data_IF_466424151153
#
_entry.id   IF_466424151153
#
_cell.length_a   1.000
_cell.length_b   1.000
_cell.length_c   1.000
_cell.angle_alpha   90.00
_cell.angle_beta   90.00
_cell.angle_gamma   90.00
#
_symmetry.space_group_name_H-M   'P 1'
#
loop_
_entity.id
_entity.type
_entity.pdbx_description
1 polymer ?
#
# COMPACT_ATOMS: atom_id res chain seq x y z
N UNK A 1 -30.49 9.05 -4.34
CA UNK A 1 -29.67 10.41 -4.77
C UNK A 1 -28.62 9.52 -5.79
N UNK A 2 -27.90 8.95 -6.15
CA UNK A 2 -26.78 8.57 -7.54
C UNK A 2 -28.50 7.78 -8.46
N UNK A 3 -29.08 7.76 -8.38
CA UNK A 3 -30.30 6.72 -8.87
C UNK A 3 -31.03 8.13 -9.54
N UNK A 4 -31.35 9.44 -8.52
CA UNK A 4 -32.17 10.88 -9.24
C UNK A 4 -30.94 11.40 -10.32
N UNK A 5 -29.38 11.23 -10.11
CA UNK A 5 -28.62 11.97 -10.77
C UNK A 5 -28.59 11.25 -11.82
N UNK A 6 -28.61 9.84 -11.90
CA UNK A 6 -28.56 8.89 -13.79
C UNK A 6 -29.88 9.19 -14.41
N UNK A 7 -31.18 9.38 -13.47
CA UNK A 7 -32.13 9.67 -14.21
C UNK A 7 -32.16 11.68 -15.52
N UNK A 8 -31.57 12.28 -14.40
CA UNK A 8 -31.37 13.82 -15.01
C UNK A 8 -30.70 13.81 -16.67
N UNK A 9 -29.78 12.44 -16.37
CA UNK A 9 -28.93 12.31 -18.28
C UNK A 9 -29.66 12.33 -19.73
N UNK A 10 -31.22 12.03 -18.96
CA UNK A 10 -31.98 11.88 -20.63
C UNK A 10 -32.25 13.28 -21.14
N UNK A 11 -31.42 14.36 -20.99
CA UNK A 11 -32.00 15.88 -20.94
C UNK A 11 -30.83 16.24 -21.51
N UNK A 12 -29.91 15.76 -22.02
CA UNK A 12 -28.17 16.09 -22.60
C UNK A 12 -27.66 17.45 -21.56
N UNK A 13 -27.90 17.68 -20.11
CA UNK A 13 -27.76 18.79 -19.89
C UNK A 13 -26.86 18.56 -18.41
N UNK A 14 -25.18 18.49 -18.96
CA UNK A 14 -24.17 17.91 -18.09
C UNK A 14 -24.03 18.92 -16.36
N UNK A 15 -24.35 18.84 -15.63
CA UNK A 15 -23.73 19.36 -14.07
C UNK A 15 -22.51 20.27 -14.76
N UNK A 16 -22.26 21.72 -14.03
CA UNK A 16 -21.42 22.63 -14.55
C UNK A 16 -19.97 22.44 -13.48
N UNK A 17 -20.09 21.74 -12.66
CA UNK A 17 -19.16 21.25 -11.24
C UNK A 17 -19.82 20.27 -10.27
N UNK A 18 -18.98 19.44 -10.13
CA UNK A 18 -19.02 19.07 -8.50
C UNK A 18 -18.00 18.84 -7.72
N UNK A 19 -18.51 19.21 -6.60
CA UNK A 19 -17.25 19.17 -5.47
C UNK A 19 -17.26 17.74 -4.66
N UNK A 20 -16.36 17.04 -4.43
CA UNK A 20 -17.09 16.06 -3.65
C UNK A 20 -15.87 15.49 -2.76
N UNK A 21 -16.46 15.08 -1.69
CA UNK A 21 -15.08 13.87 -0.86
C UNK A 21 -15.70 13.17 -0.55
N UNK A 22 -15.68 12.05 -1.24
CA UNK A 22 -16.77 10.65 -1.42
C UNK A 22 -16.01 9.41 -0.05
N UNK A 23 -16.91 8.89 -0.03
CA UNK A 23 -16.34 7.50 1.13
C UNK A 23 -15.40 7.13 0.51
N UNK A 24 -14.47 6.46 1.45
CA UNK A 24 -12.93 5.55 0.55
C UNK A 24 -13.21 4.35 0.50
N UNK A 25 -14.31 4.00 1.35
CA UNK A 25 -14.64 2.19 1.68
C UNK A 25 -14.23 1.46 0.30
N UNK A 26 -13.24 0.07 0.15
CA UNK A 26 -13.71 -0.58 -1.10
C UNK A 26 -13.60 0.24 -2.17
N UNK A 27 -12.96 1.00 -2.56
CA UNK A 27 -12.66 1.80 -3.78
C UNK A 27 -13.99 2.33 -4.12
N UNK A 28 -14.53 2.82 -3.35
CA UNK A 28 -16.34 3.48 -3.70
C UNK A 28 -15.79 4.54 -3.79
N UNK A 29 -15.23 5.43 -3.44
CA UNK A 29 -14.42 6.84 -4.18
C UNK A 29 -14.18 6.77 -5.89
N UNK A 30 -13.59 5.76 -6.38
CA UNK A 30 -13.15 6.15 -7.63
C UNK A 30 -14.41 5.79 -8.34
N UNK A 31 -15.24 4.84 -7.97
CA UNK A 31 -16.44 4.26 -8.57
C UNK A 31 -17.51 5.91 -8.81
N UNK A 32 -17.50 6.51 -7.28
CA UNK A 32 -18.33 8.01 -7.79
C UNK A 32 -17.62 8.90 -8.62
N UNK A 33 -16.59 9.08 -8.47
CA UNK A 33 -15.33 9.84 -9.15
C UNK A 33 -15.90 9.48 -10.79
N UNK A 34 -15.58 7.86 -11.30
CA UNK A 34 -16.61 7.59 -12.94
C UNK A 34 -17.27 8.22 -13.00
N UNK A 35 -18.57 8.20 -12.25
CA UNK A 35 -19.89 8.56 -12.57
C UNK A 35 -20.19 10.46 -12.15
N UNK A 36 -19.32 10.89 -11.47
CA UNK A 36 -19.12 12.04 -11.98
C UNK A 36 -18.58 13.08 -13.19
N UNK A 37 -17.49 11.85 -13.47
CA UNK A 37 -16.70 12.68 -14.76
C UNK A 37 -17.86 12.21 -15.73
N UNK A 38 -18.66 11.20 -15.90
CA UNK A 38 -19.39 11.13 -16.91
C UNK A 38 -20.71 12.52 -16.96
N UNK A 39 -21.00 12.69 -16.24
CA UNK A 39 -22.14 13.70 -15.75
C UNK A 39 -21.85 15.32 -15.69
N UNK A 40 -20.97 15.70 -15.48
CA UNK A 40 -20.45 16.81 -15.08
C UNK A 40 -18.92 17.22 -15.96
N UNK A 41 -19.12 18.73 -16.64
CA UNK A 41 -17.85 19.33 -16.97
C UNK A 41 -16.89 19.43 -16.24
N UNK A 42 -16.82 19.79 -14.84
CA UNK A 42 -15.49 19.84 -14.28
C UNK A 42 -16.08 19.17 -12.69
N UNK A 43 -15.17 18.33 -12.49
CA UNK A 43 -15.35 17.69 -10.96
C UNK A 43 -14.15 18.22 -9.93
N UNK A 44 -14.18 18.59 -8.99
CA UNK A 44 -12.98 18.21 -8.12
C UNK A 44 -13.33 17.22 -6.67
N UNK A 45 -12.52 16.38 -6.83
CA UNK A 45 -12.21 15.23 -5.79
C UNK A 45 -11.28 15.49 -4.72
N UNK A 46 -11.71 15.04 -3.77
CA UNK A 46 -10.80 14.75 -2.71
C UNK A 46 -10.68 13.16 -2.29
N UNK A 47 -10.09 12.54 -2.68
CA UNK A 47 -9.90 11.20 -2.47
C UNK A 47 -8.32 10.53 -2.28
N UNK A 48 -8.30 9.27 -1.48
CA UNK A 48 -7.04 8.73 -1.52
C UNK A 48 -6.54 8.21 -2.88
N UNK A 49 -4.81 8.66 -2.51
CA UNK A 49 -4.00 8.71 -3.91
C UNK A 49 -3.65 7.17 -4.23
N UNK A 50 -3.76 6.58 -3.67
CA UNK A 50 -3.06 5.09 -3.63
C UNK A 50 -3.11 4.52 -5.41
N UNK A 51 -4.70 4.64 -5.94
CA UNK A 51 -4.97 4.39 -7.52
C UNK A 51 -3.90 5.34 -8.10
N UNK A 52 -3.46 6.34 -7.91
CA UNK A 52 -2.53 6.68 -8.52
C UNK A 52 -0.74 6.13 -8.31
N UNK A 53 -0.48 5.57 -7.36
CA UNK A 53 0.62 5.37 -6.91
C UNK A 53 1.23 3.76 -6.73
N UNK A 54 0.04 3.38 -6.72
CA UNK A 54 -0.04 1.69 -6.87
C UNK A 54 0.30 0.85 -7.97
N UNK A 55 1.23 0.45 -8.80
CA UNK A 55 1.53 0.30 -10.27
C UNK A 55 1.26 -1.72 -10.17
N UNK A 56 1.54 -2.01 -8.52
CA UNK A 56 2.43 -3.23 -8.33
C UNK A 56 1.70 -4.38 -8.31
N UNK A 57 0.10 -4.34 -7.51
CA UNK A 57 -0.37 -5.44 -6.77
C UNK A 57 -1.17 -6.20 -8.30
N UNK A 58 -1.01 -7.16 -7.94
CA UNK A 58 -1.70 -8.42 -8.91
C UNK A 58 -3.02 -9.13 -8.24
N UNK A 59 -4.30 -8.21 -7.58
CA UNK A 59 -5.70 -8.22 -6.78
C UNK A 59 -6.43 -8.06 -7.74
N UNK A 60 -7.86 -8.52 -8.03
CA UNK A 60 -8.62 -7.75 -8.37
C UNK A 60 -8.97 -6.63 -7.99
N UNK A 61 -8.78 -6.03 -6.74
CA UNK A 61 -8.65 -4.47 -6.40
C UNK A 61 -7.81 -3.85 -7.62
N UNK A 62 -6.47 -4.24 -7.57
CA UNK A 62 -5.58 -3.46 -7.92
C UNK A 62 -5.60 -3.52 -9.88
N UNK A 63 -6.66 -4.42 -10.18
CA UNK A 63 -6.74 -4.40 -11.68
C UNK A 63 -7.66 -3.02 -12.12
N UNK A 64 -8.68 -3.11 -11.17
CA UNK A 64 -9.94 -2.19 -11.22
C UNK A 64 -9.26 -0.56 -10.90
N UNK A 65 -7.90 -0.13 -10.03
CA UNK A 65 -7.62 0.90 -9.83
C UNK A 65 -6.59 1.22 -10.92
N UNK A 66 -5.64 -0.10 -11.67
CA UNK A 66 -4.83 0.15 -12.83
C UNK A 66 -5.49 0.91 -14.17
N UNK A 67 -6.68 0.03 -13.92
CA UNK A 67 -8.07 0.71 -14.95
C UNK A 67 -8.14 1.97 -14.89
N UNK A 68 -8.96 2.30 -13.76
CA UNK A 68 -9.51 3.58 -13.32
C UNK A 68 -8.18 4.41 -13.80
N UNK A 69 -6.57 4.31 -13.01
CA UNK A 69 -5.61 5.13 -13.42
C UNK A 69 -5.49 5.72 -15.08
N UNK A 70 -5.24 4.70 -15.83
CA UNK A 70 -5.75 4.20 -16.95
C UNK A 70 -6.42 4.96 -17.89
N UNK A 71 -7.45 4.82 -17.45
CA UNK A 71 -9.13 5.45 -18.18
C UNK A 71 -8.54 7.00 -18.07
N UNK A 72 -8.66 6.95 -16.97
CA UNK A 72 -9.09 8.77 -16.28
C UNK A 72 -8.37 9.47 -16.15
N UNK A 73 -6.89 9.57 -16.47
CA UNK A 73 -5.63 10.06 -15.77
C UNK A 73 -5.74 11.66 -17.55
N UNK A 74 -6.24 11.09 -18.56
CA UNK A 74 -6.04 12.19 -19.34
C UNK A 74 -7.38 13.17 -19.35
N UNK A 75 -8.47 12.99 -17.89
CA UNK A 75 -9.35 13.82 -17.73
C UNK A 75 -8.76 15.09 -16.30
N UNK A 76 -7.50 14.43 -16.08
CA UNK A 76 -7.25 15.29 -15.02
C UNK A 76 -6.50 16.47 -15.66
N UNK A 77 -7.22 17.87 -15.15
CA UNK A 77 -6.33 19.08 -15.70
C UNK A 77 -5.49 19.69 -14.02
N UNK A 78 -5.44 18.78 -12.96
CA UNK A 78 -4.56 19.52 -12.19
C UNK A 78 -4.51 18.41 -10.54
N UNK A 79 -3.59 18.17 -10.32
CA UNK A 79 -3.42 17.27 -9.27
C UNK A 79 -2.50 17.66 -8.30
N UNK A 80 -3.16 17.59 -6.99
CA UNK A 80 -1.92 17.78 -5.79
C UNK A 80 -2.19 16.91 -4.46
N UNK A 81 -1.34 16.46 -4.67
CA UNK A 81 -0.53 15.52 -3.09
C UNK A 81 -0.72 15.77 -1.82
N UNK A 82 -1.66 15.42 -1.04
CA UNK A 82 -1.15 16.40 0.14
C UNK A 82 -1.24 14.81 1.11
N UNK A 83 0.03 14.53 1.72
CA UNK A 83 0.57 13.86 2.72
C UNK A 83 -0.11 13.62 3.92
N UNK A 84 -0.10 12.26 4.74
CA UNK A 84 -0.82 11.97 5.72
C UNK A 84 -1.21 13.20 6.85
N UNK A 85 0.50 13.74 7.12
CA UNK A 85 0.74 14.79 7.88
C UNK A 85 -0.07 15.96 8.07
N UNK A 86 0.10 16.61 6.87
CA UNK A 86 -0.98 18.20 5.97
C UNK A 86 -2.22 17.45 5.97
N UNK A 87 -2.88 16.35 5.65
CA UNK A 87 -4.54 15.78 5.52
C UNK A 87 -4.61 16.18 6.94
N UNK A 88 -3.50 15.58 8.20
CA UNK A 88 -4.23 15.44 9.05
C UNK A 88 -4.63 16.66 10.33
N UNK A 89 -3.35 17.59 9.58
CA UNK A 89 -3.44 19.26 9.98
C UNK A 89 -4.68 19.76 9.85
N UNK A 90 -4.95 19.78 8.48
CA UNK A 90 -6.21 20.73 7.75
C UNK A 90 -7.32 20.20 8.19
N UNK A 91 -7.46 18.98 8.04
CA UNK A 91 -8.57 18.41 8.67
C UNK A 91 -9.07 17.80 9.90
N UNK A 92 -7.89 17.78 11.26
CA UNK A 92 -8.41 17.81 12.56
C UNK A 92 -8.57 15.96 12.19
N UNK A 93 -7.67 15.20 11.53
CA UNK A 93 -8.00 13.93 11.69
C UNK A 93 -6.67 12.69 11.91
N UNK A 94 -6.67 11.59 12.18
CA UNK A 94 -5.66 10.89 12.56
C UNK A 94 -5.60 10.02 11.56
N UNK A 95 -5.89 9.96 10.15
CA UNK A 95 -5.64 9.34 8.88
C UNK A 95 -4.02 9.25 8.80
N UNK A 96 -4.28 7.72 8.03
CA UNK A 96 -2.73 7.38 8.21
C UNK A 96 -2.20 7.25 6.22
N UNK A 97 -3.47 7.58 5.62
CA UNK A 97 -3.16 7.64 4.27
C UNK A 97 -2.96 8.90 3.44
N UNK A 98 -2.66 9.67 2.56
CA UNK A 98 -2.28 10.35 2.11
C UNK A 98 -3.65 10.53 0.95
N UNK A 99 -3.67 11.97 0.22
CA UNK A 99 -5.11 12.17 -0.25
C UNK A 99 -4.69 13.14 -1.32
N UNK A 100 -5.57 13.05 -2.64
CA UNK A 100 -5.02 13.41 -3.70
C UNK A 100 -6.19 14.71 -4.25
N UNK A 101 -5.71 16.10 -3.78
CA UNK A 101 -7.40 16.58 -4.58
C UNK A 101 -6.99 16.96 -6.13
N UNK A 102 -7.94 16.82 -6.88
CA UNK A 102 -7.26 15.88 -8.23
C UNK A 102 -8.93 17.30 -8.85
N UNK A 103 -8.79 18.14 -10.26
CA UNK A 103 -9.63 18.75 -11.07
C UNK A 103 -9.55 17.66 -12.34
N UNK A 104 -11.30 17.65 -12.81
CA UNK A 104 -11.40 16.22 -13.35
C UNK A 104 -11.87 17.17 -14.86
N UNK A 105 -11.70 17.32 -16.30
CA UNK A 105 -12.39 17.86 -17.11
C UNK A 105 -12.62 17.07 -17.99
N UNK A 106 -13.49 16.86 -19.27
CA UNK A 106 -13.66 16.69 -20.50
C UNK A 106 -12.93 17.01 -21.25
N UNK A 107 -12.38 17.97 -21.15
CA UNK A 107 -10.76 18.69 -22.29
C UNK A 107 -9.67 18.89 -21.48
N UNK A 108 -9.45 17.90 -20.63
CA UNK A 108 -8.45 18.17 -19.63
C UNK A 108 -6.95 17.91 -20.94
N UNK A 109 -5.81 18.59 -20.05
CA UNK A 109 -4.56 18.17 -21.04
C UNK A 109 -3.92 16.76 -20.89
N UNK A 110 -5.04 16.45 -19.14
CA UNK A 110 -4.44 15.00 -19.05
C UNK A 110 -3.27 14.79 -18.53
N UNK A 111 -2.68 14.29 -17.36
CA UNK A 111 -1.68 14.25 -16.95
C UNK A 111 -0.69 12.17 -17.11
N UNK A 112 0.82 12.10 -17.37
CA UNK A 112 1.19 10.66 -17.42
C UNK A 112 1.25 10.30 -15.60
N UNK A 113 0.01 9.42 -15.42
CA UNK A 113 0.12 8.93 -14.52
C UNK A 113 1.47 8.16 -13.47
N UNK A 114 2.19 8.08 -14.60
CA UNK A 114 3.56 7.74 -14.39
C UNK A 114 4.20 8.23 -13.55
N UNK A 115 4.48 9.51 -14.01
CA UNK A 115 4.98 10.82 -12.74
C UNK A 115 4.42 10.33 -11.55
N UNK A 116 3.38 10.10 -11.10
CA UNK A 116 3.04 10.31 -9.89
C UNK A 116 3.01 8.58 -9.30
N UNK A 117 3.49 7.87 -10.03
CA UNK A 117 4.09 6.45 -9.46
C UNK A 117 5.15 7.02 -8.93
N UNK A 118 5.76 7.15 -7.69
CA UNK A 118 6.76 7.23 -6.13
C UNK A 118 7.90 6.89 -7.62
N UNK A 119 8.51 7.93 -7.86
CA UNK A 119 9.57 8.17 -9.02
C UNK A 119 10.74 7.40 -8.52
N UNK A 120 10.88 7.49 -7.01
CA UNK A 120 12.24 6.62 -6.97
C UNK A 120 12.23 5.33 -7.54
N UNK A 121 12.26 5.50 -9.06
CA UNK A 121 12.83 3.88 -10.04
C UNK A 121 13.55 3.63 -8.98
N UNK A 122 14.53 3.62 -8.06
CA UNK A 122 15.60 2.67 -7.51
C UNK A 122 14.95 1.99 -6.03
N UNK A 123 13.73 2.99 -5.61
CA UNK A 123 12.95 2.34 -4.35
C UNK A 123 12.00 1.20 -4.97
N UNK A 124 11.19 1.28 -6.29
CA UNK A 124 10.72 0.49 -6.88
C UNK A 124 11.73 -1.00 -7.42
N UNK A 125 12.70 -0.85 -7.44
CA UNK A 125 13.84 -1.98 -8.24
C UNK A 125 13.97 -2.54 -6.87
N UNK A 126 14.29 -1.70 -5.19
CA UNK A 126 14.48 -2.52 -3.98
C UNK A 126 13.23 -3.51 -3.77
N UNK A 127 11.67 -3.26 -3.88
CA UNK A 127 10.65 -3.53 -3.48
C UNK A 127 10.43 -4.67 -4.56
N UNK A 128 10.67 -4.43 -5.81
CA UNK A 128 10.62 -5.22 -6.76
C UNK A 128 11.62 -6.66 -6.31
N UNK A 129 12.78 -6.56 -6.32
CA UNK A 129 13.92 -7.81 -5.73
C UNK A 129 12.88 -8.75 -4.68
N UNK A 130 12.81 -7.41 -3.48
CA UNK A 130 12.42 -8.13 -2.01
C UNK A 130 10.87 -8.93 -2.44
N UNK A 131 10.06 -8.90 -3.67
CA UNK A 131 9.11 -9.93 -3.54
C UNK A 131 9.25 -10.49 -4.37
N UNK A 132 10.56 -11.26 -4.86
CA UNK A 132 10.82 -12.13 -5.31
C UNK A 132 10.64 -13.75 -4.55
N UNK A 133 10.49 -13.61 -3.03
CA UNK A 133 10.34 -14.46 -1.95
C UNK A 133 8.78 -14.70 -1.67
N UNK A 134 8.42 -15.64 -1.14
CA UNK A 134 6.85 -16.19 -1.42
C UNK A 134 6.54 -15.31 0.66
N UNK A 135 5.96 -14.93 0.47
CA UNK A 135 4.96 -13.77 1.23
C UNK A 135 4.75 -14.93 2.33
N UNK A 136 5.26 -14.35 3.83
CA UNK A 136 5.72 -14.66 5.37
C UNK A 136 4.30 -15.15 5.20
N UNK A 137 3.05 -14.58 4.64
CA UNK A 137 1.53 -14.85 5.47
C UNK A 137 0.91 -16.33 4.50
N UNK A 138 1.66 -16.52 3.53
CA UNK A 138 1.62 -17.81 2.90
C UNK A 138 2.53 -19.19 4.07
N UNK A 139 3.14 -18.82 4.55
CA UNK A 139 3.45 -20.39 5.98
C UNK A 139 3.28 -20.12 7.64
N UNK A 140 1.77 -19.30 7.20
CA UNK A 140 1.04 -18.88 8.45
C UNK A 140 0.68 -20.22 8.79
N UNK A 141 0.33 -21.23 10.11
CA UNK A 141 -0.63 -22.12 10.58
C UNK A 141 -1.45 -21.49 11.48
N UNK A 142 -2.32 -22.47 12.02
CA UNK A 142 -3.52 -21.72 12.76
C UNK A 142 -2.31 -22.12 14.52
N UNK A 143 -2.90 -21.35 15.60
CA UNK A 143 -2.25 -21.08 16.31
C UNK A 143 -2.67 -23.14 16.87
N UNK A 144 -1.16 -23.06 17.66
CA UNK A 144 -0.83 -24.81 18.42
C UNK A 144 -0.35 -24.32 19.60
N UNK A 145 -0.75 -24.98 20.61
CA UNK A 145 0.33 -24.99 22.05
C UNK A 145 1.41 -25.93 22.07
N UNK A 146 2.28 -24.90 21.78
CA UNK A 146 3.88 -25.52 21.45
C UNK A 146 4.45 -24.53 21.21
N UNK A 147 5.63 -24.52 22.17
CA UNK A 147 6.82 -23.55 22.39
C UNK A 147 7.48 -23.08 20.83
N UNK A 148 7.66 -23.71 20.05
CA UNK A 148 8.05 -23.32 18.93
C UNK A 148 7.32 -22.36 18.03
N UNK A 149 5.90 -22.30 18.31
CA UNK A 149 5.64 -21.59 17.29
C UNK A 149 5.34 -20.32 17.80
N UNK A 150 5.63 -19.25 16.93
CA UNK A 150 5.17 -17.79 17.11
C UNK A 150 4.48 -17.54 16.04
N UNK A 151 3.37 -16.85 17.26
CA UNK A 151 2.02 -16.35 16.79
C UNK A 151 2.57 -14.61 16.17
N UNK A 152 2.14 -14.78 15.26
CA UNK A 152 2.10 -13.57 13.89
C UNK A 152 0.85 -12.78 13.61
N UNK A 153 0.95 -11.31 13.97
CA UNK A 153 0.22 -10.46 13.36
C UNK A 153 0.21 -9.59 12.44
N UNK A 154 -0.03 -9.56 11.13
CA UNK A 154 -0.04 -8.48 10.53
C UNK A 154 -1.39 -7.85 10.23
N UNK A 155 -1.00 -6.30 10.77
CA UNK A 155 -2.04 -5.62 10.89
C UNK A 155 -2.45 -4.77 9.54
N UNK A 156 -3.87 -4.55 9.56
CA UNK A 156 -4.59 -4.11 8.16
C UNK A 156 -3.83 -3.07 7.60
N UNK A 157 -2.94 -2.09 7.75
CA UNK A 157 -2.23 -1.41 7.84
C UNK A 157 -0.80 -1.69 6.66
N UNK A 158 -0.31 -3.31 7.31
CA UNK A 158 1.09 -3.56 6.26
C UNK A 158 2.34 -3.63 7.30
N UNK A 159 2.02 -3.05 8.44
CA UNK A 159 2.79 -2.80 9.48
C UNK A 159 2.44 -4.00 9.86
N UNK A 160 4.04 -4.62 10.16
CA UNK A 160 4.60 -6.11 11.25
C UNK A 160 4.30 -5.62 12.72
N UNK A 161 3.38 -4.88 13.16
CA UNK A 161 2.86 -4.94 14.50
C UNK A 161 3.16 -5.95 15.24
N UNK A 162 4.37 -6.33 15.44
CA UNK A 162 4.61 -7.47 16.78
C UNK A 162 4.75 -8.69 16.25
N UNK A 163 6.31 -8.99 15.78
CA UNK A 163 7.04 -10.02 16.55
C UNK A 163 7.24 -9.48 18.18
N UNK A 164 6.11 -9.50 18.94
CA UNK A 164 6.52 -8.66 20.37
C UNK A 164 7.53 -10.22 20.98
N UNK A 165 8.10 -10.15 21.43
CA UNK A 165 9.40 -10.93 21.75
C UNK A 165 8.34 -11.39 23.46
N UNK A 166 7.54 -11.39 23.85
CA UNK A 166 6.54 -11.75 24.87
C UNK A 166 5.57 -12.64 23.65
N UNK A 167 5.34 -13.50 23.43
CA UNK A 167 4.29 -14.08 23.03
C UNK A 167 3.10 -14.21 23.71
N UNK A 168 3.00 -14.14 24.54
CA UNK A 168 1.94 -14.33 25.94
C UNK A 168 0.74 -13.30 25.54
N UNK A 169 1.46 -12.34 25.28
CA UNK A 169 0.51 -11.51 24.96
C UNK A 169 0.21 -11.11 23.33
N UNK A 170 0.45 -11.79 21.92
CA UNK A 170 0.15 -11.87 20.93
C UNK A 170 -1.54 -12.40 20.69
N UNK A 171 -2.68 -12.04 20.89
CA UNK A 171 -3.62 -12.75 20.38
C UNK A 171 -3.78 -13.54 19.03
N UNK A 172 -2.83 -13.46 18.24
CA UNK A 172 -2.94 -13.76 17.30
C UNK A 172 -3.34 -15.69 17.03
N UNK A 173 -4.27 -15.81 15.94
CA UNK A 173 -5.01 -16.53 15.86
C UNK A 173 -4.11 -18.06 15.05
N UNK A 174 -3.12 -17.20 14.07
CA UNK A 174 -2.01 -17.42 12.97
C UNK A 174 -0.86 -17.25 13.54
N UNK A 175 0.33 -18.25 13.33
CA UNK A 175 1.57 -18.50 12.96
C UNK A 175 2.39 -19.03 12.26
N UNK A 176 3.70 -18.91 12.79
CA UNK A 176 4.21 -19.95 12.29
C UNK A 176 5.42 -20.76 13.14
N UNK A 177 5.00 -22.13 12.75
CA UNK A 177 5.68 -22.99 13.90
C UNK A 177 7.53 -23.49 13.00
N UNK A 178 8.63 -23.29 14.52
CA UNK A 178 9.47 -23.88 13.60
C UNK A 178 9.94 -25.12 14.39
N UNK A 179 11.33 -25.50 14.12
CA UNK A 179 11.82 -26.88 14.43
C UNK A 179 13.12 -26.64 15.77
N UNK A 180 13.09 -25.52 15.87
CA UNK A 180 13.83 -25.51 16.92
C UNK A 180 13.93 -23.71 17.46
N UNK A 181 14.22 -23.80 18.83
CA UNK A 181 14.56 -22.28 19.39
C UNK A 181 15.51 -21.26 18.66
N UNK A 182 16.43 -22.13 18.16
CA UNK A 182 17.46 -21.23 17.82
C UNK A 182 16.89 -20.71 16.27
N UNK A 183 15.76 -21.45 15.51
CA UNK A 183 15.31 -20.75 14.43
C UNK A 183 14.18 -19.53 14.67
N UNK A 184 13.71 -20.02 16.06
CA UNK A 184 12.61 -18.99 16.62
C UNK A 184 13.29 -17.67 16.91
N UNK A 185 14.61 -17.62 17.26
CA UNK A 185 15.34 -16.23 17.84
C UNK A 185 15.67 -15.73 16.78
N UNK A 186 16.20 -16.55 15.61
CA UNK A 186 16.90 -16.13 14.26
C UNK A 186 15.80 -15.56 13.51
N UNK A 187 14.37 -16.08 13.65
CA UNK A 187 13.12 -15.98 13.20
C UNK A 187 12.84 -13.74 13.77
N UNK A 188 12.85 -13.92 14.78
CA UNK A 188 12.53 -12.57 15.77
C UNK A 188 13.52 -11.50 15.39
N UNK A 189 14.93 -12.03 15.22
CA UNK A 189 15.80 -11.15 15.30
C UNK A 189 15.75 -10.46 14.01
N UNK A 190 15.45 -11.16 13.14
CA UNK A 190 15.44 -11.01 11.58
C UNK A 190 14.46 -9.76 11.51
N UNK A 191 13.53 -9.32 12.19
CA UNK A 191 12.82 -7.81 12.48
C UNK A 191 13.69 -6.80 12.47
N UNK A 192 14.92 -6.85 13.25
CA UNK A 192 15.66 -6.20 13.60
C UNK A 192 16.78 -5.73 12.39
N UNK A 193 16.70 -6.31 11.45
CA UNK A 193 17.43 -5.62 10.42
C UNK A 193 16.27 -4.89 9.35
N UNK A 194 17.68 -4.12 8.08
CA UNK A 194 17.17 -3.30 7.36
C UNK A 194 15.37 -3.71 6.58
N UNK A 195 15.54 -4.98 6.17
CA UNK A 195 14.42 -5.08 5.37
C UNK A 195 13.35 -4.69 5.70
N UNK A 196 12.89 -5.26 7.12
CA UNK A 196 11.47 -4.64 7.81
C UNK A 196 11.55 -3.57 8.20
N UNK A 197 12.31 -2.92 8.74
CA UNK A 197 12.52 -1.64 8.96
C UNK A 197 12.56 -0.49 7.75
N UNK A 198 13.19 -1.46 6.29
CA UNK A 198 13.12 -0.27 4.90
C UNK A 198 11.29 -0.53 4.28
N UNK A 199 10.59 -1.90 4.79
CA UNK A 199 9.40 -1.94 4.06
C UNK A 199 8.16 -1.25 5.13
N UNK A 200 8.80 -1.03 6.86
CA UNK A 200 8.19 -0.23 7.23
C UNK A 200 8.01 1.29 6.79
N UNK A 201 8.92 1.52 6.97
CA UNK A 201 9.56 3.12 5.94
C UNK A 201 8.94 3.68 4.71
N UNK A 202 9.04 2.56 4.21
CA UNK A 202 8.83 3.09 2.63
C UNK A 202 7.53 3.20 2.30
N UNK A 203 6.53 3.14 3.22
CA UNK A 203 4.94 3.84 3.38
C UNK A 203 4.28 2.76 2.41
N UNK A 204 4.90 1.39 2.79
CA UNK A 204 4.11 0.05 2.15
C UNK A 204 2.81 -0.14 2.52
N UNK A 205 1.64 0.85 2.53
CA UNK A 205 0.17 0.98 3.40
C UNK A 205 -0.52 0.07 2.67
N UNK A 206 -1.32 -0.49 3.20
CA UNK A 206 -2.50 -1.26 3.40
C UNK A 206 -2.30 -3.37 3.38
N UNK A 207 -3.86 -3.09 3.62
CA UNK A 207 -3.98 -4.86 4.18
C UNK A 207 -3.66 -5.64 2.69
N UNK A 208 -3.46 -5.31 1.30
CA UNK A 208 -2.38 -6.18 0.52
C UNK A 208 -0.66 -6.33 -0.10
N UNK A 209 -0.69 -5.44 0.80
CA UNK A 209 1.14 -5.13 1.46
C UNK A 209 1.52 -6.02 2.75
N UNK A 210 0.38 -6.33 3.30
CA UNK A 210 0.97 -7.72 4.09
C UNK A 210 1.35 -8.79 3.71
N UNK A 211 0.39 -9.23 2.79
CA UNK A 211 1.05 -10.45 2.01
C UNK A 211 2.07 -9.94 1.28
N UNK A 212 2.69 -9.58 1.57
CA UNK A 212 3.99 -8.99 0.38
C UNK A 212 5.46 -8.92 1.37
N UNK A 213 5.20 -9.09 2.93
CA UNK A 213 6.32 -9.33 3.60
C UNK A 213 6.92 -10.72 3.29
N UNK A 214 8.44 -10.51 2.95
CA UNK A 214 8.73 -12.41 2.06
C UNK A 214 9.47 -12.66 3.52
N UNK A 215 8.93 -13.86 3.73
CA UNK A 215 9.39 -14.97 4.01
C UNK A 215 10.87 -15.82 3.82
N UNK A 216 11.79 -15.22 4.38
CA UNK A 216 13.29 -15.84 4.06
C UNK A 216 13.99 -17.32 4.49
N UNK A 217 12.74 -18.20 4.69
CA UNK A 217 13.19 -19.41 4.71
C UNK A 217 13.72 -20.22 5.09
N UNK A 218 14.98 -19.69 5.68
CA UNK A 218 16.01 -21.07 6.21
C UNK A 218 16.50 -19.35 7.73
N UNK A 219 15.95 -20.03 8.75
CA UNK A 219 16.17 -19.30 9.84
C UNK A 219 17.42 -20.29 10.88
N UNK A 220 17.66 -21.48 10.29
CA UNK A 220 18.82 -22.07 11.20
C UNK A 220 20.44 -21.26 11.37
N UNK A 221 20.51 -19.98 10.47
CA UNK A 221 21.36 -19.14 11.04
C UNK A 221 20.48 -17.68 10.81
N UNK A 222 21.30 -16.51 11.58
CA UNK A 222 21.16 -15.52 11.81
C UNK A 222 20.71 -14.80 10.11
N UNK A 223 20.17 -14.16 10.25
CA UNK A 223 19.68 -13.11 8.96
C UNK A 223 20.39 -11.96 9.10
N UNK A 224 21.45 -11.52 8.77
CA UNK A 224 22.32 -10.20 9.07
C UNK A 224 21.93 -8.98 7.73
N UNK A 225 22.08 -7.55 7.92
CA UNK A 225 21.90 -6.76 6.88
C UNK A 225 22.47 -7.49 5.34
N UNK A 226 24.38 -7.43 5.79
CA UNK A 226 24.91 -8.08 4.46
C UNK A 226 24.44 -9.46 4.51
N UNK A 227 24.04 -10.90 4.42
CA UNK A 227 23.13 -11.70 4.37
C UNK A 227 22.30 -11.25 3.22
N UNK A 228 21.00 -10.59 3.76
CA UNK A 228 19.82 -9.80 3.10
C UNK A 228 20.55 -8.97 1.98
N UNK A 229 21.34 -8.46 1.83
CA UNK A 229 21.95 -7.42 0.87
C UNK A 229 22.33 -8.73 -0.37
N UNK A 230 23.04 -9.46 -0.31
CA UNK A 230 23.31 -10.70 -1.03
C UNK A 230 21.97 -11.25 -2.05
N UNK A 231 21.38 -11.73 -0.76
CA UNK A 231 19.92 -12.44 -0.88
C UNK A 231 19.26 -11.83 -2.30
N UNK A 232 18.97 -10.73 -2.06
CA UNK A 232 18.17 -9.24 -2.91
C UNK A 232 19.54 -8.82 -3.74
N UNK A 233 20.28 -8.76 -4.01
CA UNK A 233 21.42 -8.21 -4.84
C UNK A 233 21.29 -7.25 -4.94
N UNK A 234 21.22 -6.45 -3.69
CA UNK A 234 20.69 -5.10 -3.54
C UNK A 234 22.18 -4.26 -3.40
N UNK A 235 22.08 -3.48 -4.22
CA UNK A 235 23.57 -2.30 -5.25
C UNK A 235 24.35 -2.04 -3.92
N UNK A 236 25.39 -1.13 -4.32
CA UNK A 236 26.16 -0.27 -2.85
C UNK A 236 24.76 1.33 -3.10
N UNK A 237 24.52 1.20 -4.19
CA UNK A 237 23.92 2.31 -4.65
C UNK A 237 23.03 2.47 -3.77
N UNK A 238 21.83 1.79 -3.90
CA UNK A 238 20.78 0.39 -3.39
C UNK A 238 20.85 0.39 -1.83
N UNK A 239 21.42 0.15 -1.20
CA UNK A 239 22.06 -0.12 0.28
C UNK A 239 22.01 2.04 1.27
N UNK A 240 22.76 2.39 0.30
CA UNK A 240 22.71 3.83 0.39
C UNK A 240 21.24 4.40 0.74
N UNK A 241 20.42 3.85 -0.24
CA UNK A 241 19.26 4.44 -0.07
C UNK A 241 18.50 4.24 1.05
N UNK A 242 18.94 2.71 1.26
CA UNK A 242 17.88 2.02 2.48
C UNK A 242 18.27 2.67 3.99
N UNK A 243 19.96 2.30 4.39
CA UNK A 243 20.32 3.38 5.29
C UNK A 243 19.75 5.19 5.64
N UNK A 244 19.93 5.61 4.46
CA UNK A 244 19.38 6.84 4.45
C UNK A 244 18.23 6.98 5.20
N UNK A 245 17.47 5.83 5.28
CA UNK A 245 15.92 5.34 5.05
C UNK A 245 15.52 5.01 6.48
N UNK A 246 16.44 4.72 7.03
CA UNK A 246 15.92 3.65 8.31
C UNK A 246 16.64 4.18 9.65
#
# INVERSE_FOLDING_TARGET
MIQQLLNMNNNNKKIDFIMMNPPYNRDLHLKFLEKTIEIADNVVNISPHDWLTNKFAKTEKSKFRRYFREKYSKYIESLEIISPEDFNKYFGTSNWFGVAIGVFKENAKGIDPDKFLNNDTLLNKIINKIHTLPSLRSKFTRRIDNELFVPVRLTSHGYLNYVERDYSKIKSKNGILFNSENEVKNFIDSFDTWLYKYLEKSEWQGSENSASVPYLGDYTKPWTNERLYRLFNITKEEQKIIEDMI
#
